data_IF_842034235034
#
_entry.id   IF_842034235034
#
_cell.length_a   1.000
_cell.length_b   1.000
_cell.length_c   1.000
_cell.angle_alpha   90.00
_cell.angle_beta   90.00
_cell.angle_gamma   90.00
#
_symmetry.space_group_name_H-M   'P 1'
#
loop_
_entity.id
_entity.type
_entity.pdbx_description
1 polymer ?
#
# COMPACT_ATOMS: atom_id res chain seq x y z
N UNK A 1 -11.79 35.26 14.34
CA UNK A 1 -12.31 33.91 12.77
C UNK A 1 -11.45 33.41 11.93
N UNK A 2 -9.77 33.81 12.05
CA UNK A 2 -8.70 33.49 11.16
C UNK A 2 -8.33 31.98 11.58
N UNK A 3 -7.63 32.22 12.87
CA UNK A 3 -6.91 31.52 13.22
C UNK A 3 -7.69 29.69 13.26
N UNK A 4 -8.51 29.64 13.16
CA UNK A 4 -9.38 28.53 13.68
C UNK A 4 -9.88 27.79 12.31
N UNK A 5 -9.84 28.75 10.93
CA UNK A 5 -9.64 28.14 9.59
C UNK A 5 -8.21 27.99 9.30
N UNK A 6 -7.25 28.21 10.11
CA UNK A 6 -6.11 27.99 9.33
C UNK A 6 -5.57 26.79 10.30
N UNK A 7 -5.99 26.12 11.24
CA UNK A 7 -5.43 25.42 12.23
C UNK A 7 -6.84 24.25 11.55
N UNK A 8 -7.64 24.14 10.86
CA UNK A 8 -8.44 23.03 10.32
C UNK A 8 -7.99 22.70 8.65
N UNK A 9 -7.29 23.35 8.40
CA UNK A 9 -6.61 23.48 6.86
C UNK A 9 -5.80 22.81 7.34
N UNK A 10 -4.67 23.04 8.33
CA UNK A 10 -3.44 22.15 9.06
C UNK A 10 -3.63 20.95 9.15
N UNK A 11 -4.75 20.37 9.95
CA UNK A 11 -4.97 19.48 9.90
C UNK A 11 -5.42 18.60 9.04
N UNK A 12 -6.53 19.03 8.17
CA UNK A 12 -6.85 18.09 6.49
C UNK A 12 -5.64 18.03 6.04
N UNK A 13 -4.93 19.31 6.01
CA UNK A 13 -3.44 19.29 4.64
C UNK A 13 -2.46 18.00 5.80
N UNK A 14 -2.05 17.72 7.12
CA UNK A 14 -1.83 16.47 7.54
C UNK A 14 -2.22 15.28 7.26
N UNK A 15 -3.70 15.47 7.39
CA UNK A 15 -4.25 13.89 7.00
C UNK A 15 -3.77 13.71 5.47
N UNK A 16 -4.46 14.43 4.86
CA UNK A 16 -4.01 14.48 3.08
C UNK A 16 -2.98 13.74 2.88
N UNK A 17 -1.49 14.12 3.34
CA UNK A 17 -0.59 13.79 3.35
C UNK A 17 0.01 12.71 3.50
N UNK A 18 -0.46 12.18 5.10
CA UNK A 18 -0.36 10.63 5.72
C UNK A 18 -1.02 9.94 4.86
N UNK A 19 -2.48 10.13 4.51
CA UNK A 19 -2.62 9.24 3.85
C UNK A 19 -2.02 8.98 1.96
N UNK A 20 -1.62 10.12 1.07
CA UNK A 20 -0.70 10.02 0.02
C UNK A 20 0.39 9.35 0.15
N UNK A 21 1.02 9.14 1.34
CA UNK A 21 2.43 8.51 1.76
C UNK A 21 2.21 6.67 2.05
N UNK A 22 0.44 6.65 2.86
CA UNK A 22 0.05 5.24 2.76
C UNK A 22 -0.02 4.98 1.67
N UNK A 23 -0.94 5.32 0.37
CA UNK A 23 -1.05 4.64 -0.53
C UNK A 23 0.03 4.64 -1.65
N UNK A 24 0.92 5.29 -1.45
CA UNK A 24 2.41 5.49 -2.21
C UNK A 24 3.04 4.19 -1.81
N UNK A 25 3.11 3.94 -0.45
CA UNK A 25 3.65 2.73 -0.07
C UNK A 25 2.93 1.36 -0.29
N UNK A 26 1.53 1.98 -0.65
CA UNK A 26 0.62 0.17 -0.17
C UNK A 26 1.29 0.46 -2.62
N UNK A 27 1.02 1.12 -3.51
CA UNK A 27 1.04 1.04 -4.53
C UNK A 27 2.62 0.56 -4.76
N UNK A 28 3.77 1.03 -4.32
CA UNK A 28 4.86 0.47 -3.91
C UNK A 28 4.93 -1.25 -4.41
N UNK A 29 4.12 -1.68 -3.18
CA UNK A 29 4.09 -3.02 -2.60
C UNK A 29 3.76 -3.83 -3.86
N UNK A 30 2.56 -3.43 -4.54
CA UNK A 30 1.49 -3.77 -5.51
C UNK A 30 2.30 -4.05 -6.59
N UNK A 31 3.50 -3.53 -6.75
CA UNK A 31 4.36 -3.49 -8.14
C UNK A 31 5.05 -4.97 -8.21
N UNK A 32 4.62 -5.81 -6.88
CA UNK A 32 5.53 -6.89 -6.50
C UNK A 32 4.00 -7.88 -7.45
N UNK A 33 3.01 -7.96 -7.84
CA UNK A 33 2.25 -8.45 -8.59
C UNK A 33 2.30 -8.18 -10.30
N UNK A 34 2.70 -6.99 -10.35
CA UNK A 34 3.51 -6.60 -12.09
C UNK A 34 4.40 -7.39 -12.34
N UNK A 35 5.72 -7.55 -11.65
CA UNK A 35 6.41 -8.41 -12.07
C UNK A 35 5.80 -9.86 -11.97
N UNK A 36 4.69 -10.60 -11.52
CA UNK A 36 4.48 -11.78 -11.50
C UNK A 36 3.71 -11.75 -13.35
N UNK A 37 2.75 -11.08 -13.30
CA UNK A 37 1.40 -10.64 -14.70
C UNK A 37 2.64 -10.73 -15.62
N UNK A 38 4.02 -9.71 -15.92
CA UNK A 38 4.81 -9.80 -16.53
C UNK A 38 5.79 -11.13 -17.55
N UNK A 39 5.77 -12.02 -16.29
CA UNK A 39 6.56 -12.94 -16.61
C UNK A 39 5.43 -13.98 -16.98
N UNK A 40 4.29 -14.19 -16.35
CA UNK A 40 2.92 -15.10 -17.35
C UNK A 40 2.64 -14.26 -18.46
N UNK A 41 3.02 -13.45 -19.12
CA UNK A 41 2.32 -13.01 -20.51
C UNK A 41 3.33 -13.54 -21.04
N UNK A 42 4.45 -13.73 -21.22
CA UNK A 42 5.43 -14.20 -22.07
C UNK A 42 5.46 -15.85 -22.27
N UNK A 43 4.74 -16.61 -21.43
CA UNK A 43 4.40 -17.90 -21.33
C UNK A 43 2.94 -18.14 -22.00
N UNK A 44 3.01 -18.40 -23.18
CA UNK A 44 1.99 -18.59 -24.06
C UNK A 44 0.79 -19.85 -24.08
N UNK A 45 -0.61 -19.87 -24.12
CA UNK A 45 -1.45 -19.97 -24.59
C UNK A 45 -1.62 -21.75 -24.89
N UNK A 46 -0.26 -23.01 -24.04
CA UNK A 46 -0.37 -24.12 -23.64
C UNK A 46 -0.65 -24.87 -22.67
N UNK A 47 -0.91 -26.15 -22.40
CA UNK A 47 -0.82 -26.53 -21.04
C UNK A 47 0.34 -26.75 -20.23
N UNK A 48 -0.20 -26.11 -18.98
CA UNK A 48 0.39 -25.16 -18.51
C UNK A 48 1.09 -26.74 -17.33
N UNK A 49 1.97 -26.83 -17.02
CA UNK A 49 3.11 -27.83 -16.12
C UNK A 49 2.82 -27.96 -14.48
N UNK A 50 2.48 -28.75 -13.91
CA UNK A 50 2.12 -28.51 -12.51
C UNK A 50 3.05 -27.70 -11.83
N UNK A 51 4.23 -28.71 -11.67
CA UNK A 51 5.28 -27.79 -11.37
C UNK A 51 5.07 -25.75 -11.53
N UNK A 52 5.02 -25.77 -12.56
CA UNK A 52 4.83 -24.40 -13.04
C UNK A 52 3.44 -23.78 -12.13
N UNK A 53 2.49 -24.36 -12.35
CA UNK A 53 1.17 -24.22 -11.10
C UNK A 53 1.58 -23.95 -9.93
N UNK A 54 2.50 -24.76 -9.58
CA UNK A 54 2.41 -24.64 -8.10
C UNK A 54 3.61 -23.05 -7.54
N UNK A 55 5.11 -23.16 -8.65
CA UNK A 55 5.63 -21.52 -8.79
C UNK A 55 4.81 -20.53 -8.88
N UNK A 56 3.72 -20.76 -9.64
CA UNK A 56 3.15 -19.46 -9.97
C UNK A 56 2.20 -19.26 -8.16
N UNK A 57 1.66 -20.14 -7.73
CA UNK A 57 0.96 -20.07 -6.53
C UNK A 57 1.73 -19.62 -5.38
N UNK A 58 2.94 -19.76 -5.32
CA UNK A 58 3.77 -19.81 -4.54
C UNK A 58 4.25 -18.08 -4.75
N UNK A 59 4.31 -17.19 -5.88
CA UNK A 59 4.75 -15.92 -6.24
C UNK A 59 3.78 -15.20 -5.77
N UNK A 60 2.22 -15.50 -6.11
CA UNK A 60 1.16 -15.30 -5.65
C UNK A 60 1.05 -14.64 -4.72
N UNK A 61 1.27 -15.68 -3.54
CA UNK A 61 1.14 -15.98 -2.17
C UNK A 61 2.48 -14.59 -1.34
N UNK A 62 3.82 -14.68 -2.20
CA UNK A 62 4.81 -14.11 -1.58
C UNK A 62 4.32 -12.76 -1.71
N UNK A 63 3.63 -12.22 -2.89
CA UNK A 63 3.50 -11.26 -3.19
C UNK A 63 2.33 -10.47 -2.43
N UNK A 64 1.49 -11.39 -2.07
CA UNK A 64 0.09 -11.47 -1.26
C UNK A 64 0.71 -10.54 0.29
N UNK A 65 1.64 -11.63 0.64
CA UNK A 65 2.32 -11.66 2.25
C UNK A 65 3.04 -9.94 1.68
N UNK A 66 3.75 -9.58 0.94
CA UNK A 66 4.27 -8.56 0.76
C UNK A 66 3.40 -7.04 0.55
N UNK A 67 2.09 -7.67 0.32
CA UNK A 67 1.68 -6.27 0.07
C UNK A 67 0.47 -5.90 1.65
N UNK A 68 0.32 -7.28 2.28
CA UNK A 68 0.30 -7.12 3.43
C UNK A 68 0.80 -6.64 4.76
N UNK A 69 2.26 -7.20 4.70
CA UNK A 69 2.89 -6.82 5.66
C UNK A 69 3.03 -5.06 5.69
N UNK A 70 2.87 -4.62 4.68
CA UNK A 70 3.21 -3.25 4.26
C UNK A 70 2.19 -2.09 4.52
N UNK A 71 0.50 -3.22 4.35
CA UNK A 71 -0.37 -2.38 4.72
C UNK A 71 -0.42 -2.08 6.05
N UNK A 72 0.16 -3.88 6.76
CA UNK A 72 -0.25 -3.84 8.33
C UNK A 72 1.12 -2.42 9.13
N UNK A 73 1.91 -2.28 8.15
CA UNK A 73 2.88 -1.55 8.91
C UNK A 73 2.87 -0.12 8.41
N UNK A 74 1.89 -0.15 7.65
CA UNK A 74 1.57 1.24 6.80
C UNK A 74 0.51 1.81 8.15
N UNK A 75 -0.65 1.31 8.62
CA UNK A 75 -1.38 1.33 9.44
C UNK A 75 -0.84 1.56 10.66
N UNK A 76 -0.14 0.51 10.90
CA UNK A 76 0.61 0.80 12.90
C UNK A 76 1.27 2.43 12.46
N UNK A 77 1.82 2.84 11.54
CA UNK A 77 2.41 4.16 11.42
C UNK A 77 1.64 5.56 10.94
N UNK A 78 0.60 5.12 9.92
CA UNK A 78 -0.38 6.51 9.97
C UNK A 78 -1.34 6.42 10.98
N UNK A 79 -2.22 5.53 11.09
CA UNK A 79 -2.84 5.84 12.48
C UNK A 79 -2.47 6.58 13.50
N UNK A 80 -1.68 6.84 14.32
CA UNK A 80 -0.81 7.20 15.51
C UNK A 80 -0.33 8.70 15.01
N UNK A 81 0.13 9.26 13.49
CA UNK A 81 0.41 10.16 12.83
C UNK A 81 -0.92 10.96 12.96
N UNK A 82 -1.98 10.21 12.53
CA UNK A 82 -3.51 11.03 12.81
C UNK A 82 -3.57 11.48 13.63
N UNK A 83 -3.36 10.51 14.88
CA UNK A 83 -3.69 10.86 16.48
C UNK A 83 -3.11 12.21 16.80
N UNK A 84 -1.65 12.17 16.11
CA UNK A 84 -0.71 13.42 17.01
C UNK A 84 -1.51 14.49 16.34
N UNK A 85 -1.46 14.31 15.32
CA UNK A 85 -2.28 15.10 13.71
C UNK A 85 -3.92 16.29 14.92
N UNK A 86 -4.57 15.72 15.45
CA UNK A 86 -5.84 15.97 15.81
C UNK A 86 -5.25 16.27 17.23
N UNK A 87 -4.28 15.42 17.81
CA UNK A 87 -3.60 16.03 19.65
C UNK A 87 -2.81 17.19 19.47
N UNK A 88 -2.18 17.77 18.85
CA UNK A 88 -1.78 19.28 18.51
C UNK A 88 -2.03 19.95 17.97
N UNK A 89 -3.17 20.01 16.90
CA UNK A 89 -4.28 20.82 16.50
C UNK A 89 -5.39 20.90 16.61
N UNK A 90 -4.92 21.60 18.24
CA UNK A 90 -6.87 21.68 18.67
C UNK A 90 -7.13 23.32 18.63
#
# INVERSE_FOLDING_TARGET
>A
MSASKTKTVLRWAGIALVSLGYYLWLGVASTSFGHIAEKESVIGTGPVSLEYHRAMMDAVMQATGVVFDAASFGFLVCVPLILIIFHKVR
#
